data_IF_679726451122
#
_entry.id   IF_679726451122
#
_cell.length_a   1.000
_cell.length_b   1.000
_cell.length_c   1.000
_cell.angle_alpha   90.00
_cell.angle_beta   90.00
_cell.angle_gamma   90.00
#
_symmetry.space_group_name_H-M   'P 1'
#
loop_
_entity.id
_entity.type
_entity.pdbx_description
1 polymer ?
#
# COMPACT_ATOMS: atom_id res chain seq x y z
N UNK A 1 3.14 6.20 13.48
CA UNK A 1 3.52 6.59 11.83
C UNK A 1 1.26 6.59 11.05
N UNK A 2 1.05 5.20 11.83
CA UNK A 2 -0.15 4.88 11.26
C UNK A 2 -1.68 5.65 12.54
N UNK A 3 -1.14 5.71 13.56
CA UNK A 3 -2.22 5.60 14.77
C UNK A 3 -2.57 7.05 14.79
N UNK A 4 -2.57 8.09 14.09
CA UNK A 4 -3.75 9.28 13.70
C UNK A 4 -4.71 8.72 12.51
N UNK A 5 -4.04 7.83 11.47
CA UNK A 5 -4.74 7.62 10.13
C UNK A 5 -5.77 7.06 11.18
N UNK A 6 -5.62 5.56 11.74
CA UNK A 6 -5.88 4.64 12.07
C UNK A 6 -7.47 5.21 13.05
N UNK A 7 -7.21 6.14 14.15
CA UNK A 7 -8.03 6.56 14.87
C UNK A 7 -9.06 7.52 14.22
N UNK A 8 -8.28 8.62 13.48
CA UNK A 8 -9.15 9.41 12.42
C UNK A 8 -10.34 8.55 11.73
N UNK A 9 -9.76 7.44 11.06
CA UNK A 9 -10.74 6.87 9.82
C UNK A 9 -11.88 5.41 10.68
N UNK A 10 -11.22 5.25 12.16
CA UNK A 10 -12.19 4.62 13.07
C UNK A 10 -13.36 5.69 13.66
N UNK A 11 -13.30 6.53 13.86
CA UNK A 11 -13.92 7.88 14.05
C UNK A 11 -15.18 8.21 12.92
N UNK A 12 -14.71 7.94 11.80
CA UNK A 12 -15.17 8.52 10.19
C UNK A 12 -16.02 7.40 10.36
N UNK A 13 -15.89 6.05 10.07
CA UNK A 13 -16.44 4.96 10.28
C UNK A 13 -17.60 4.80 11.37
N UNK A 14 -16.99 5.25 12.15
CA UNK A 14 -18.47 4.33 13.53
C UNK A 14 -19.17 6.02 13.30
N UNK A 15 -18.95 6.89 13.03
CA UNK A 15 -20.18 8.16 12.29
C UNK A 15 -20.92 7.54 11.51
N UNK A 16 -20.54 7.24 10.40
CA UNK A 16 -21.28 6.70 8.87
C UNK A 16 -22.00 5.76 9.58
N UNK A 17 -21.44 4.65 10.15
CA UNK A 17 -22.11 3.35 10.56
C UNK A 17 -22.93 3.48 11.33
N UNK A 18 -23.00 4.49 12.09
CA UNK A 18 -24.07 4.52 13.03
C UNK A 18 -25.36 5.15 12.64
N UNK A 19 -25.68 5.41 10.93
CA UNK A 19 -26.99 5.80 11.01
C UNK A 19 -27.39 4.60 10.08
N UNK A 20 -26.64 3.33 9.98
CA UNK A 20 -26.73 2.78 8.73
C UNK A 20 -27.31 0.89 9.63
N UNK A 21 -28.74 1.05 9.05
CA UNK A 21 -28.72 -0.91 9.62
C UNK A 21 -28.23 -1.91 9.21
N UNK A 22 -28.15 -1.81 7.65
CA UNK A 22 -27.96 -3.30 7.06
C UNK A 22 -26.18 -3.21 7.01
N UNK A 23 -25.71 -4.45 7.81
CA UNK A 23 -24.27 -4.43 7.50
C UNK A 23 -23.50 -4.48 6.55
N UNK A 24 -24.50 -5.07 5.56
CA UNK A 24 -23.52 -4.50 4.23
C UNK A 24 -23.22 -3.48 3.36
N UNK A 25 -23.92 -2.56 4.11
CA UNK A 25 -24.06 -0.75 3.98
C UNK A 25 -23.09 0.12 4.54
N UNK A 26 -22.40 -1.19 6.05
CA UNK A 26 -21.47 -0.03 6.75
C UNK A 26 -20.14 -0.35 5.97
N UNK A 27 -19.27 0.31 6.44
CA UNK A 27 -18.05 0.74 6.02
C UNK A 27 -16.74 0.34 6.78
N UNK A 28 -15.31 -0.39 6.84
CA UNK A 28 -14.91 -1.10 7.13
C UNK A 28 -12.84 -0.58 6.74
N UNK A 29 -12.53 -0.63 7.99
CA UNK A 29 -10.89 -0.30 7.38
C UNK A 29 -10.65 -1.84 6.62
N UNK A 30 -9.92 -1.48 5.39
CA UNK A 30 -9.31 -2.58 5.21
C UNK A 30 -7.99 -3.00 5.01
N UNK A 31 -6.71 -4.04 4.65
CA UNK A 31 -5.81 -3.95 5.28
C UNK A 31 -5.01 -3.32 4.15
N UNK A 32 -5.82 -3.28 2.96
CA UNK A 32 -5.07 -2.88 1.57
C UNK A 32 -5.05 -1.18 1.73
N UNK A 33 -6.29 -0.95 2.24
CA UNK A 33 -6.25 0.61 2.48
C UNK A 33 -5.53 1.42 3.13
N UNK A 34 -5.00 0.62 4.78
CA UNK A 34 -4.20 1.03 5.49
C UNK A 34 -2.78 0.33 5.59
N UNK A 35 -2.87 -0.48 4.44
CA UNK A 35 -0.93 -0.61 3.74
C UNK A 35 -0.72 0.66 2.96
N UNK A 36 -1.54 0.99 1.80
CA UNK A 36 -1.28 1.96 1.45
C UNK A 36 -0.82 3.14 2.04
N UNK A 37 -1.95 3.72 3.02
CA UNK A 37 -1.81 4.80 4.01
C UNK A 37 0.03 5.09 4.45
N UNK A 38 0.20 3.85 4.97
CA UNK A 38 1.30 3.23 5.54
C UNK A 38 2.89 3.86 4.07
N UNK A 39 2.45 3.40 3.24
CA UNK A 39 3.25 3.49 2.45
C UNK A 39 3.55 4.67 2.10
N UNK A 40 2.44 5.90 1.94
CA UNK A 40 2.24 7.23 1.69
C UNK A 40 3.01 8.04 2.56
N UNK A 41 3.16 7.41 3.85
CA UNK A 41 3.33 8.19 5.00
C UNK A 41 4.89 7.92 4.86
N UNK A 42 5.50 6.27 4.80
CA UNK A 42 7.11 6.18 5.08
C UNK A 42 7.73 6.67 3.63
N UNK A 43 6.75 7.36 2.36
CA UNK A 43 7.49 8.23 1.42
C UNK A 43 7.84 9.49 1.69
N UNK A 44 6.53 9.76 2.49
CA UNK A 44 6.61 11.34 3.04
C UNK A 44 7.84 11.61 4.23
N UNK A 45 8.32 10.31 4.92
CA UNK A 45 9.14 10.43 6.02
C UNK A 45 10.34 10.09 4.78
N UNK A 46 10.47 9.91 3.67
CA UNK A 46 11.77 9.33 3.29
C UNK A 46 12.10 10.87 2.51
N UNK A 47 13.90 10.81 3.13
CA UNK A 47 14.53 11.94 2.50
C UNK A 47 15.09 11.97 0.95
N UNK A 48 15.20 10.93 0.60
CA UNK A 48 15.01 10.71 -1.11
C UNK A 48 14.13 11.20 -2.02
N UNK A 49 12.89 11.63 -1.20
CA UNK A 49 11.95 11.62 -2.42
C UNK A 49 11.73 13.29 -2.64
N UNK A 50 11.33 14.01 -3.46
CA UNK A 50 11.03 15.44 -3.90
C UNK A 50 9.40 15.43 -3.40
N UNK A 51 9.35 16.28 -2.29
CA UNK A 51 7.82 16.22 -1.57
C UNK A 51 7.17 17.47 -1.94
N UNK A 52 8.51 18.30 -3.01
CA UNK A 52 7.67 19.17 -3.60
C UNK A 52 6.65 18.77 -4.59
N UNK A 53 7.40 17.63 -5.37
CA UNK A 53 6.21 17.22 -6.49
C UNK A 53 5.26 16.16 -5.91
N UNK A 54 4.20 15.61 -6.76
CA UNK A 54 2.92 14.90 -6.57
C UNK A 54 3.90 13.83 -5.90
N UNK A 55 3.15 13.02 -4.91
CA UNK A 55 3.68 11.43 -4.38
C UNK A 55 2.39 10.90 -3.83
N UNK A 56 1.99 9.96 -4.21
CA UNK A 56 0.90 9.11 -3.96
C UNK A 56 1.27 7.58 -3.83
N UNK A 57 0.80 7.14 -3.40
CA UNK A 57 0.40 5.22 -3.13
C UNK A 57 -1.15 5.48 -3.62
N UNK A 58 -1.52 4.72 -5.26
CA UNK A 58 -3.08 4.55 -5.36
C UNK A 58 -3.38 3.17 -5.66
N UNK A 59 -4.38 2.65 -5.33
CA UNK A 59 -5.06 1.51 -6.00
C UNK A 59 -5.52 1.83 -7.54
N UNK A 60 -5.25 0.58 -8.50
CA UNK A 60 -5.72 0.74 -9.63
C UNK A 60 -6.98 -0.19 -9.72
N UNK A 61 -7.73 -0.23 -10.64
CA UNK A 61 -8.85 -1.43 -10.73
C UNK A 61 -8.30 -2.49 -10.88
N UNK A 62 -9.45 -3.51 -10.28
CA UNK A 62 -9.13 -4.62 -9.61
C UNK A 62 -8.80 -5.63 -11.30
N UNK A 63 -8.41 -6.54 -10.98
CA UNK A 63 -7.98 -7.25 -12.58
C UNK A 63 -7.67 -8.86 -11.98
N UNK A 64 -8.03 -9.81 -12.98
CA UNK A 64 -7.85 -11.19 -12.48
C UNK A 64 -6.84 -11.69 -11.78
N UNK A 65 -5.57 -11.02 -11.30
CA UNK A 65 -4.43 -11.40 -10.83
C UNK A 65 -4.64 -10.53 -9.51
N UNK A 66 -5.17 -10.10 -9.23
CA UNK A 66 -5.36 -8.93 -8.16
C UNK A 66 -5.30 -7.35 -8.44
N UNK A 67 -5.12 -6.97 -6.99
CA UNK A 67 -5.41 -5.39 -7.18
C UNK A 67 -3.99 -4.24 -7.24
N UNK A 68 -3.65 -3.93 -8.57
CA UNK A 68 -2.93 -3.53 -8.70
C UNK A 68 -2.71 -2.27 -7.84
N UNK A 69 -1.26 -1.75 -7.29
CA UNK A 69 -0.88 -0.57 -6.46
C UNK A 69 0.48 -0.10 -7.53
N UNK A 70 0.23 1.31 -7.29
CA UNK A 70 0.82 2.01 -8.15
C UNK A 70 1.54 2.89 -7.32
N UNK A 71 3.14 3.17 -6.81
CA UNK A 71 3.79 4.11 -6.31
C UNK A 71 3.68 5.38 -7.24
N UNK A 72 3.74 6.31 -6.86
CA UNK A 72 3.92 7.23 -8.16
C UNK A 72 4.75 8.92 -7.31
N UNK A 73 6.20 9.21 -7.00
CA UNK A 73 6.78 9.49 -6.63
C UNK A 73 8.21 10.52 -7.33
N UNK A 74 8.76 11.14 -7.03
CA UNK A 74 10.14 11.79 -8.01
C UNK A 74 11.27 11.33 -6.97
N UNK A 75 12.12 11.03 -7.54
CA UNK A 75 13.44 10.68 -6.45
C UNK A 75 14.12 12.51 -6.54
N UNK A 76 14.59 12.65 -5.26
CA UNK A 76 15.20 13.91 -4.87
C UNK A 76 16.86 14.07 -5.90
N UNK A 77 17.04 12.85 -6.34
CA UNK A 77 18.57 12.64 -6.41
C UNK A 77 18.23 12.14 -8.10
N UNK A 78 19.23 13.09 -8.78
CA UNK A 78 19.15 13.03 -10.68
C UNK A 78 20.50 11.92 -10.75
N UNK A 79 21.35 11.68 -9.75
CA UNK A 79 22.69 10.53 -10.15
C UNK A 79 21.69 9.45 -10.83
N UNK A 80 21.80 8.85 -11.11
CA UNK A 80 21.22 7.56 -12.33
C UNK A 80 21.47 6.46 -11.37
N UNK A 81 22.72 6.12 -10.94
CA UNK A 81 23.12 5.31 -10.11
C UNK A 81 22.59 5.03 -8.40
N UNK A 82 21.97 6.57 -8.24
CA UNK A 82 21.79 6.98 -6.57
C UNK A 82 20.28 6.90 -7.25
N UNK A 83 19.16 7.37 -8.08
CA UNK A 83 17.76 7.30 -8.71
C UNK A 83 17.67 5.47 -8.34
N UNK A 84 18.36 4.56 -9.42
CA UNK A 84 18.44 3.32 -8.88
C UNK A 84 17.78 2.69 -7.44
N UNK A 85 18.67 2.95 -6.79
CA UNK A 85 19.03 2.69 -5.52
C UNK A 85 17.50 3.26 -4.73
N UNK A 86 17.36 4.60 -5.09
CA UNK A 86 15.89 4.54 -4.28
C UNK A 86 14.68 4.21 -4.40
N UNK A 87 14.93 3.96 -5.97
CA UNK A 87 13.64 2.60 -6.80
C UNK A 87 13.96 1.25 -6.30
N UNK A 88 14.99 0.76 -5.52
CA UNK A 88 14.91 -0.57 -5.13
C UNK A 88 14.56 -0.67 -4.21
N UNK A 89 15.34 0.43 -3.12
CA UNK A 89 14.65 0.78 -1.73
C UNK A 89 13.60 1.00 -1.17
N UNK A 90 12.82 1.65 -2.06
CA UNK A 90 11.49 1.75 -2.03
C UNK A 90 10.53 0.06 -2.39
N UNK A 91 10.63 -0.81 -3.24
CA UNK A 91 10.05 -2.17 -3.42
C UNK A 91 10.60 -3.27 -2.77
N UNK A 92 12.01 -2.92 -2.31
CA UNK A 92 12.66 -3.95 -1.15
C UNK A 92 12.00 -3.63 0.11
N UNK A 93 11.24 -2.14 0.32
CA UNK A 93 10.44 -1.92 1.98
C UNK A 93 9.29 -2.31 1.67
N UNK A 94 8.49 -2.41 0.60
CA UNK A 94 7.23 -2.97 0.10
C UNK A 94 7.38 -4.10 0.60
N UNK A 95 7.60 -5.15 -0.56
CA UNK A 95 7.85 -6.01 -0.12
C UNK A 95 8.13 -6.95 1.08
N UNK A 96 9.16 -6.32 1.73
CA UNK A 96 9.51 -6.71 3.36
C UNK A 96 8.55 -6.60 4.30
N UNK A 97 6.89 -5.43 3.89
CA UNK A 97 6.19 -5.11 4.73
C UNK A 97 4.92 -5.52 4.60
N UNK A 98 4.51 -5.91 3.11
CA UNK A 98 3.81 -6.38 3.02
C UNK A 98 2.63 -7.69 3.58
N UNK A 99 3.54 -8.67 4.48
CA UNK A 99 3.09 -9.94 5.02
C UNK A 99 2.61 -9.17 6.30
N UNK A 100 3.05 -7.96 6.68
CA UNK A 100 2.39 -7.97 7.74
C UNK A 100 1.28 -7.17 8.05
N UNK A 101 0.92 -6.81 6.77
CA UNK A 101 -0.49 -6.12 6.61
C UNK A 101 -1.41 -7.79 5.73
N UNK A 102 -1.28 -8.98 5.93
CA UNK A 102 -1.62 -9.47 5.25
C UNK A 102 -1.95 -9.87 3.72
N UNK A 103 -1.23 -9.11 3.26
CA UNK A 103 -0.85 -8.95 1.76
C UNK A 103 -0.04 -10.04 1.31
N UNK A 104 -0.02 -10.31 -0.35
CA UNK A 104 0.86 -11.52 -0.73
C UNK A 104 0.89 -9.96 -2.21
N UNK A 105 1.72 -10.60 -3.23
CA UNK A 105 1.91 -10.07 -4.12
C UNK A 105 1.82 -11.22 -5.31
N UNK A 106 1.06 -11.03 -5.99
CA UNK A 106 0.97 -12.12 -7.52
C UNK A 106 1.93 -12.57 -7.93
N UNK A 107 2.19 -13.76 -7.92
CA UNK A 107 2.87 -14.44 -8.98
C UNK A 107 2.21 -15.96 -9.54
N UNK A 108 3.10 -15.34 -10.86
CA UNK A 108 1.86 -17.22 -11.64
C UNK A 108 2.59 -18.44 -11.00
N UNK A 109 1.97 -19.68 -10.99
CA UNK A 109 2.75 -20.50 -10.08
C UNK A 109 3.25 -21.39 -11.28
N UNK A 110 4.53 -21.81 -10.43
CA UNK A 110 5.28 -22.87 -11.53
C UNK A 110 5.14 -24.12 -10.94
N UNK A 111 5.71 -25.37 -11.66
CA UNK A 111 5.38 -26.60 -11.68
C UNK A 111 5.78 -27.12 -10.04
N UNK A 112 6.95 -26.30 -9.93
CA UNK A 112 7.17 -26.80 -7.80
C UNK A 112 6.02 -26.54 -7.05
N UNK A 113 5.63 -25.36 -7.29
CA UNK A 113 4.37 -24.69 -6.90
C UNK A 113 3.22 -25.39 -6.51
N UNK A 114 2.30 -25.57 -7.83
CA UNK A 114 2.01 -26.77 -8.15
C UNK A 114 2.12 -28.04 -7.18
N UNK A 115 3.18 -28.68 -7.17
CA UNK A 115 3.60 -29.57 -6.64
C UNK A 115 3.48 -29.79 -4.93
N UNK A 116 4.00 -28.50 -4.59
CA UNK A 116 3.69 -28.42 -3.18
C UNK A 116 2.42 -28.35 -2.29
N UNK A 117 1.12 -27.57 -3.34
CA UNK A 117 0.27 -27.82 -3.24
C UNK A 117 -0.62 -28.79 -2.94
N UNK A 118 -0.34 -29.63 -3.43
CA UNK A 118 -0.64 -31.42 -3.51
C UNK A 118 -0.27 -32.06 -2.03
#
# INVERSE_FOLDING_TARGET
>A
LLKNYIEGKMKELNEYNANVENPLDKRHLTNIGTFREYMEAWLAANPNINLDMTHMVRQLQPTPTGIPLEIYCFSARKEWVIYERVQADIFDHLFAILPLFKLKVFQYPTNMEWMQEK
#
